data_IF_005678101718
#
_entry.id   IF_005678101718
#
_cell.length_a   1.000
_cell.length_b   1.000
_cell.length_c   1.000
_cell.angle_alpha   90.00
_cell.angle_beta   90.00
_cell.angle_gamma   90.00
#
_symmetry.space_group_name_H-M   'P 1'
#
loop_
_entity.id
_entity.type
_entity.pdbx_description
1 polymer ?
#
# COMPACT_ATOMS: atom_id res chain seq x y z
N UNK A 1 -8.01 26.78 -18.27
CA UNK A 1 -7.05 26.56 -17.62
C UNK A 1 -6.94 26.47 -15.73
N UNK A 2 -7.78 25.15 -15.55
CA UNK A 2 -8.11 25.22 -14.07
C UNK A 2 -6.95 25.06 -12.50
N UNK A 3 -7.23 25.98 -11.94
CA UNK A 3 -6.50 26.05 -10.78
C UNK A 3 -6.19 24.57 -9.82
N UNK A 4 -7.39 23.71 -9.73
CA UNK A 4 -7.08 22.46 -9.95
C UNK A 4 -6.21 21.63 -10.51
N UNK A 5 -6.00 21.63 -11.89
CA UNK A 5 -5.13 20.65 -12.26
C UNK A 5 -3.70 21.22 -12.12
N UNK A 6 -3.54 22.57 -11.70
CA UNK A 6 -2.00 23.00 -11.48
C UNK A 6 -1.67 22.29 -9.50
N UNK A 7 -2.99 22.18 -8.75
CA UNK A 7 -2.48 21.86 -7.28
C UNK A 7 -1.90 20.18 -7.81
N UNK A 8 -2.71 19.74 -8.12
CA UNK A 8 -2.18 18.47 -8.38
C UNK A 8 -1.00 17.66 -8.83
N UNK A 9 -0.22 18.59 -9.81
CA UNK A 9 0.78 18.90 -10.84
C UNK A 9 2.06 19.38 -9.59
N UNK A 10 1.60 19.97 -9.02
CA UNK A 10 2.76 20.07 -7.56
C UNK A 10 2.79 19.00 -6.51
N UNK A 11 1.56 18.61 -6.19
CA UNK A 11 1.76 17.49 -5.29
C UNK A 11 3.11 16.71 -5.23
N UNK A 12 3.35 15.95 -6.18
CA UNK A 12 4.87 15.18 -6.38
C UNK A 12 5.95 16.09 -6.20
N UNK A 13 6.12 17.42 -6.39
CA UNK A 13 6.97 17.99 -6.37
C UNK A 13 7.29 19.11 -5.18
N UNK A 14 6.20 19.27 -4.15
CA UNK A 14 6.06 19.45 -2.42
C UNK A 14 6.48 18.21 -2.04
N UNK A 15 5.98 16.92 -2.29
CA UNK A 15 6.12 15.91 -1.62
C UNK A 15 7.74 15.18 -2.18
N UNK A 16 8.52 15.73 -2.91
CA UNK A 16 9.98 15.21 -3.19
C UNK A 16 10.60 16.01 -2.45
N UNK A 17 10.09 17.35 -2.10
CA UNK A 17 11.15 18.80 -1.21
C UNK A 17 11.29 18.67 0.43
N UNK A 18 9.87 18.30 0.63
CA UNK A 18 9.48 17.53 1.85
C UNK A 18 10.51 16.08 2.43
N UNK A 19 10.65 15.67 1.64
CA UNK A 19 10.80 13.97 2.15
C UNK A 19 12.51 14.07 2.15
N UNK A 20 12.85 13.34 2.78
CA UNK A 20 14.57 13.11 2.40
C UNK A 20 14.98 12.64 1.13
N UNK A 21 16.26 12.78 0.94
CA UNK A 21 16.97 13.27 1.51
C UNK A 21 17.21 14.96 1.12
N UNK A 22 16.29 15.67 0.46
CA UNK A 22 16.31 16.76 0.06
C UNK A 22 16.44 18.19 0.79
N UNK A 23 15.65 17.86 2.09
CA UNK A 23 15.48 18.96 3.60
C UNK A 23 16.81 18.72 4.25
N UNK A 24 17.76 17.57 3.67
CA UNK A 24 18.67 17.79 4.61
C UNK A 24 20.12 18.33 3.66
N UNK A 25 20.11 18.15 2.43
CA UNK A 25 20.91 18.63 1.76
C UNK A 25 20.66 20.02 1.81
N UNK A 26 19.94 20.87 1.64
CA UNK A 26 19.29 22.15 2.26
C UNK A 26 19.99 22.69 3.35
N UNK A 27 19.50 21.63 4.47
CA UNK A 27 20.03 22.42 6.01
C UNK A 27 21.40 22.35 5.51
N UNK A 28 22.24 21.11 5.09
CA UNK A 28 23.69 21.39 4.84
C UNK A 28 24.47 22.50 4.09
N UNK A 29 23.31 22.57 2.73
CA UNK A 29 24.29 23.88 2.60
C UNK A 29 23.71 25.81 2.92
N UNK A 30 22.66 25.67 3.67
CA UNK A 30 22.71 26.43 4.30
C UNK A 30 23.80 26.36 5.19
N UNK A 31 24.03 25.49 6.30
CA UNK A 31 25.03 25.84 7.63
C UNK A 31 26.71 25.75 6.70
N UNK A 32 26.75 25.37 5.47
CA UNK A 32 28.21 25.74 5.07
C UNK A 32 28.08 27.61 4.67
N UNK A 33 26.99 27.74 4.15
CA UNK A 33 26.89 29.48 3.49
C UNK A 33 27.31 30.23 5.16
N UNK A 34 26.18 29.71 6.07
CA UNK A 34 26.13 30.08 7.37
C UNK A 34 28.25 30.45 7.73
N UNK A 35 28.83 29.32 7.78
CA UNK A 35 30.27 29.34 8.70
C UNK A 35 30.84 30.45 8.37
N UNK A 36 30.83 31.31 7.41
CA UNK A 36 31.62 32.34 7.22
C UNK A 36 31.19 33.52 8.04
N UNK A 37 29.53 33.72 7.99
CA UNK A 37 29.22 35.09 8.85
C UNK A 37 28.83 35.10 10.92
N UNK A 38 28.61 33.62 10.74
CA UNK A 38 28.06 32.88 12.11
C UNK A 38 28.49 31.49 12.28
N UNK A 39 30.52 30.80 12.95
CA UNK A 39 30.37 30.11 12.39
C UNK A 39 29.74 28.86 13.62
N UNK A 40 29.38 29.50 14.89
CA UNK A 40 28.80 28.18 15.54
C UNK A 40 27.86 28.08 15.38
N UNK A 41 26.58 28.62 14.91
CA UNK A 41 25.30 28.27 14.16
C UNK A 41 25.34 27.85 13.13
N UNK A 42 26.24 27.97 11.84
CA UNK A 42 26.77 27.68 11.26
C UNK A 42 27.43 25.56 11.14
N UNK A 43 27.93 25.22 11.89
CA UNK A 43 28.60 24.24 12.53
C UNK A 43 27.22 23.52 12.53
N UNK A 44 26.77 23.87 13.75
CA UNK A 44 25.71 23.19 14.29
C UNK A 44 24.30 22.65 13.13
N UNK A 45 23.94 23.44 12.17
CA UNK A 45 23.18 23.43 11.25
C UNK A 45 23.31 22.52 10.11
N UNK A 46 25.01 22.80 10.12
CA UNK A 46 25.27 21.63 8.94
C UNK A 46 25.63 20.26 9.54
N UNK A 47 26.25 19.82 10.53
CA UNK A 47 26.18 18.94 11.88
C UNK A 47 24.87 18.52 11.94
N UNK A 48 23.39 19.21 11.77
CA UNK A 48 22.43 18.60 12.32
C UNK A 48 21.89 17.88 10.71
N UNK A 49 21.97 18.61 9.88
CA UNK A 49 21.58 18.28 8.66
C UNK A 49 23.09 16.94 7.90
N UNK A 50 23.55 16.80 8.26
CA UNK A 50 24.68 15.42 7.84
C UNK A 50 24.21 14.45 9.18
N UNK A 51 23.50 14.59 10.40
CA UNK A 51 23.08 13.64 11.59
C UNK A 51 21.59 13.09 10.24
N UNK A 52 20.92 14.16 10.12
CA UNK A 52 19.38 13.99 10.04
C UNK A 52 19.75 12.97 8.63
N UNK A 53 20.82 13.29 7.39
CA UNK A 53 21.15 12.48 5.84
C UNK A 53 21.22 11.44 6.34
N UNK A 54 22.41 10.78 7.52
CA UNK A 54 23.18 9.58 8.23
C UNK A 54 22.04 8.67 8.62
N UNK A 55 21.00 9.45 9.41
CA UNK A 55 20.11 8.52 10.29
C UNK A 55 18.80 8.09 8.98
N UNK A 56 18.38 8.85 7.99
CA UNK A 56 17.38 9.05 7.26
C UNK A 56 17.79 7.78 6.40
N UNK A 57 19.54 7.57 6.07
CA UNK A 57 19.77 6.33 5.13
C UNK A 57 20.03 5.35 5.78
N UNK A 58 19.59 4.57 6.92
CA UNK A 58 19.95 3.95 7.63
C UNK A 58 18.49 3.11 8.03
N UNK A 59 18.78 1.60 7.55
CA UNK A 59 17.42 0.71 7.89
C UNK A 59 17.49 0.40 9.64
N UNK A 60 18.29 0.51 10.39
CA UNK A 60 17.28 0.89 11.80
C UNK A 60 16.66 1.88 12.01
N UNK A 61 16.70 3.15 11.31
CA UNK A 61 16.42 4.60 11.43
C UNK A 61 14.29 3.80 10.92
N UNK A 62 14.70 3.27 10.02
CA UNK A 62 13.37 2.79 8.99
C UNK A 62 12.62 1.75 9.99
N UNK A 63 13.13 0.32 10.33
CA UNK A 63 12.84 -0.20 11.51
C UNK A 63 12.08 0.04 12.66
N UNK A 64 13.01 1.26 13.36
CA UNK A 64 12.36 2.09 14.23
C UNK A 64 11.41 2.83 14.05
N UNK A 65 10.91 3.23 13.12
CA UNK A 65 9.99 4.29 12.31
C UNK A 65 8.94 3.34 12.24
N UNK A 66 8.73 1.88 11.77
CA UNK A 66 7.66 1.02 11.71
C UNK A 66 7.06 0.07 12.78
N UNK A 67 8.23 0.48 13.96
CA UNK A 67 7.60 -0.55 15.27
C UNK A 67 7.27 0.21 15.83
N UNK A 68 7.50 1.68 16.02
CA UNK A 68 7.18 2.68 16.99
C UNK A 68 6.40 3.52 16.78
N UNK A 69 6.03 4.17 14.99
CA UNK A 69 5.46 5.21 15.14
C UNK A 69 4.42 4.64 14.13
N UNK A 70 4.36 3.93 12.89
CA UNK A 70 3.82 3.39 12.04
C UNK A 70 2.54 2.36 12.82
N UNK A 71 3.23 1.25 13.77
CA UNK A 71 2.86 0.40 14.19
C UNK A 71 1.70 -0.58 13.49
N UNK A 72 2.03 -1.18 12.55
CA UNK A 72 1.66 -2.04 11.67
C UNK A 72 1.10 -3.14 12.19
N UNK A 73 -0.25 -3.84 11.88
CA UNK A 73 -1.16 -5.11 12.15
C UNK A 73 0.28 -6.26 12.02
N UNK A 74 0.18 -7.20 12.90
CA UNK A 74 1.32 -8.10 12.52
C UNK A 74 0.72 -9.10 11.72
N UNK A 75 1.49 -9.73 10.89
CA UNK A 75 1.39 -10.22 9.90
C UNK A 75 0.32 -11.47 10.03
N UNK A 76 -0.70 -12.15 8.81
CA UNK A 76 -1.28 -13.21 8.64
C UNK A 76 -0.89 -14.57 9.21
N UNK A 77 -0.69 -15.07 10.44
CA UNK A 77 0.01 -15.76 10.89
C UNK A 77 -0.90 -16.99 11.95
N UNK A 78 -0.62 -18.18 12.66
CA UNK A 78 -1.81 -18.52 13.35
C UNK A 78 -2.86 -18.33 13.27
N UNK A 79 -3.85 -18.24 14.26
CA UNK A 79 -5.09 -18.45 14.65
C UNK A 79 -5.90 -17.76 13.72
N UNK A 80 -5.54 -16.25 12.68
CA UNK A 80 -6.11 -15.43 12.29
C UNK A 80 -5.76 -16.09 11.12
N UNK A 81 -4.70 -16.87 10.26
CA UNK A 81 -4.40 -18.18 9.08
C UNK A 81 -5.75 -18.94 9.03
N UNK A 82 -5.60 -19.98 10.77
CA UNK A 82 -6.39 -20.69 10.38
C UNK A 82 -7.85 -20.77 10.20
N UNK A 83 -8.47 -19.44 10.99
CA UNK A 83 -9.60 -18.75 10.34
C UNK A 83 -10.38 -18.34 9.11
N UNK A 84 -9.21 -17.46 8.51
CA UNK A 84 -9.37 -17.67 6.89
C UNK A 84 -9.28 -18.93 6.13
N UNK A 85 -8.34 -19.62 6.68
CA UNK A 85 -8.52 -21.25 5.65
C UNK A 85 -9.95 -21.66 6.14
N UNK A 86 -10.61 -21.38 7.18
CA UNK A 86 -11.79 -22.32 7.76
C UNK A 86 -12.68 -21.79 6.51
N UNK A 87 -13.13 -20.18 6.45
CA UNK A 87 -13.87 -19.69 5.68
C UNK A 87 -13.60 -20.24 4.20
N UNK A 88 -12.68 -20.39 3.43
CA UNK A 88 -12.17 -20.87 2.26
C UNK A 88 -12.97 -21.80 2.03
N UNK A 89 -12.52 -22.78 2.74
CA UNK A 89 -12.79 -24.01 2.63
C UNK A 89 -14.75 -24.09 2.86
N UNK A 90 -14.89 -23.56 3.54
CA UNK A 90 -16.98 -23.13 3.94
C UNK A 90 -17.74 -23.00 2.58
N UNK A 91 -16.63 -22.00 1.66
CA UNK A 91 -16.90 -21.43 0.53
C UNK A 91 -16.60 -22.39 -0.59
N UNK A 92 -15.76 -23.35 -0.16
CA UNK A 92 -15.52 -24.52 -1.37
C UNK A 92 -16.26 -25.53 -1.55
N UNK A 93 -16.87 -25.98 -0.62
CA UNK A 93 -17.78 -27.08 0.18
C UNK A 93 -19.24 -26.17 -0.71
N UNK A 94 -19.47 -25.40 -0.57
CA UNK A 94 -20.93 -24.15 -0.87
C UNK A 94 -20.87 -24.25 -2.55
N UNK A 95 -19.69 -23.79 -3.28
CA UNK A 95 -19.30 -23.87 -4.45
C UNK A 95 -19.53 -25.64 -5.08
N UNK A 96 -19.00 -26.60 -4.38
CA UNK A 96 -18.96 -27.95 -4.94
C UNK A 96 -20.35 -28.64 -4.84
N UNK A 97 -21.19 -27.97 -3.89
CA UNK A 97 -22.52 -28.33 -3.41
C UNK A 97 -23.44 -27.53 -4.79
N UNK A 98 -23.23 -26.41 -5.54
CA UNK A 98 -24.07 -26.20 -5.59
C UNK A 98 -23.70 -26.51 -7.30
N UNK A 99 -22.72 -26.99 -7.24
CA UNK A 99 -21.79 -27.74 -9.01
C UNK A 99 -23.24 -29.24 -8.88
N UNK A 100 -23.35 -29.69 -7.92
CA UNK A 100 -23.89 -30.71 -8.12
C UNK A 100 -25.19 -30.41 -7.66
N UNK A 101 -25.80 -29.94 -7.26
CA UNK A 101 -27.56 -29.80 -6.84
C UNK A 101 -28.23 -28.36 -8.25
N UNK A 102 -26.91 -27.54 -8.42
CA UNK A 102 -27.79 -26.55 -8.86
C UNK A 102 -28.10 -25.81 -8.89
N UNK A 103 -28.15 -23.83 -8.68
CA UNK A 103 -28.53 -23.06 -8.15
C UNK A 103 -27.33 -22.03 -8.02
N UNK A 104 -27.47 -20.51 -7.68
CA UNK A 104 -26.96 -19.13 -7.44
C UNK A 104 -26.08 -19.62 -6.83
N UNK A 105 -25.11 -19.49 -7.23
CA UNK A 105 -23.51 -18.97 -6.31
C UNK A 105 -23.84 -17.91 -5.69
N UNK A 106 -23.87 -17.99 -4.38
CA UNK A 106 -23.92 -17.14 -2.82
C UNK A 106 -22.76 -16.76 -3.14
N UNK A 107 -22.31 -15.33 -2.44
CA UNK A 107 -21.49 -14.28 -2.32
C UNK A 107 -20.24 -15.56 -1.07
N UNK A 108 -19.30 -15.25 -1.25
CA UNK A 108 -18.24 -15.66 -0.37
C UNK A 108 -18.58 -14.70 0.92
N UNK A 109 -18.01 -15.83 1.88
CA UNK A 109 -18.10 -14.90 3.40
C UNK A 109 -16.88 -13.53 3.13
N UNK A 110 -15.56 -14.32 2.48
CA UNK A 110 -14.84 -13.44 2.86
C UNK A 110 -13.85 -13.21 1.24
N UNK A 111 -13.32 -12.15 1.39
CA UNK A 111 -12.55 -11.88 0.25
C UNK A 111 -11.32 -11.10 0.43
N UNK A 112 -10.25 -11.79 -0.06
CA UNK A 112 -8.84 -11.02 -0.18
C UNK A 112 -8.85 -9.88 -1.24
N UNK A 113 -8.45 -8.46 -0.88
CA UNK A 113 -7.96 -7.60 -2.02
C UNK A 113 -6.86 -7.05 -1.63
N UNK A 114 -6.03 -6.58 -3.00
CA UNK A 114 -4.72 -6.35 -2.61
C UNK A 114 -4.48 -4.74 -3.60
N UNK A 115 -3.92 -4.08 -2.51
CA UNK A 115 -4.20 -2.43 -2.95
C UNK A 115 -3.20 -2.20 -3.67
N UNK A 116 -3.06 -1.61 -4.96
CA UNK A 116 -2.19 -0.66 -5.82
C UNK A 116 -0.77 -0.21 -4.86
N UNK A 117 0.25 0.19 -5.67
CA UNK A 117 1.92 0.55 -5.18
C UNK A 117 2.13 1.05 -6.76
N UNK A 118 1.67 0.91 -7.82
CA UNK A 118 1.94 2.34 -8.60
C UNK A 118 2.08 0.98 -9.98
N UNK A 119 2.11 1.52 -11.20
CA UNK A 119 2.26 0.91 -12.38
C UNK A 119 3.32 1.72 -13.27
N UNK A 120 3.90 0.73 -14.31
CA UNK A 120 5.14 0.92 -15.18
C UNK A 120 3.77 1.22 -16.77
N UNK A 121 3.61 2.63 -16.95
CA UNK A 121 2.92 2.57 -17.89
C UNK A 121 3.40 1.57 -19.20
N UNK A 122 4.46 2.01 -19.54
CA UNK A 122 5.55 1.22 -20.94
C UNK A 122 6.76 0.68 -19.87
N UNK A 123 6.66 -0.63 -19.83
CA UNK A 123 8.06 -2.00 -19.65
C UNK A 123 8.29 -2.00 -20.81
N UNK A 124 9.56 -1.30 -21.24
CA UNK A 124 10.75 -1.72 -22.39
C UNK A 124 10.43 -3.38 -23.01
N UNK A 125 10.73 -4.32 -21.44
CA UNK A 125 11.14 -5.64 -21.96
C UNK A 125 9.61 -6.29 -22.35
N UNK A 126 8.62 -5.70 -22.21
CA UNK A 126 7.38 -6.23 -22.64
C UNK A 126 6.91 -5.18 -23.33
N UNK A 127 7.09 -4.40 -23.87
CA UNK A 127 6.60 -3.56 -24.68
C UNK A 127 4.88 -3.34 -24.71
N UNK A 128 4.43 -3.42 -23.02
CA UNK A 128 3.00 -2.86 -22.73
C UNK A 128 3.26 -2.40 -20.93
N UNK A 129 2.09 -1.61 -20.28
CA UNK A 129 2.46 -2.03 -19.09
C UNK A 129 2.32 -3.07 -18.05
N UNK A 130 3.25 -2.80 -17.37
CA UNK A 130 4.04 -3.48 -16.18
C UNK A 130 3.47 -2.84 -14.70
N UNK A 131 3.31 -3.70 -13.80
CA UNK A 131 3.08 -3.66 -12.34
C UNK A 131 4.32 -2.97 -11.89
N UNK A 132 4.62 -1.94 -10.89
CA UNK A 132 5.37 -1.57 -10.44
C UNK A 132 5.84 -2.60 -9.14
N UNK A 133 7.05 -2.62 -8.84
CA UNK A 133 7.86 -3.72 -7.81
C UNK A 133 6.80 -4.03 -6.52
N UNK A 134 6.19 -2.59 -5.90
CA UNK A 134 5.42 -2.58 -4.97
C UNK A 134 3.99 -3.42 -5.10
N UNK A 135 3.54 -2.94 -5.88
CA UNK A 135 2.09 -3.86 -6.90
C UNK A 135 2.35 -5.11 -7.35
N UNK A 136 3.59 -5.72 -7.56
CA UNK A 136 4.32 -7.36 -8.32
C UNK A 136 4.13 -7.53 -6.94
N UNK A 137 4.83 -7.33 -5.92
CA UNK A 137 5.30 -7.95 -4.27
C UNK A 137 3.74 -8.21 -3.66
N UNK A 138 3.00 -7.02 -3.98
CA UNK A 138 1.46 -7.58 -2.81
C UNK A 138 0.57 -8.21 -3.75
N UNK A 139 0.40 -8.74 -4.99
CA UNK A 139 -0.18 -9.17 -5.75
C UNK A 139 0.36 -10.82 -5.46
N UNK A 140 1.96 -10.83 -5.45
CA UNK A 140 2.65 -12.02 -4.95
C UNK A 140 2.40 -12.85 -3.82
N UNK A 141 1.84 -11.86 -2.53
CA UNK A 141 1.59 -12.10 -1.34
C UNK A 141 0.11 -12.34 -1.19
N UNK A 142 -0.79 -11.35 -2.25
CA UNK A 142 -2.17 -11.76 -2.28
C UNK A 142 -2.65 -13.18 -2.96
N UNK A 143 -1.75 -13.86 -3.83
CA UNK A 143 -2.20 -14.81 -4.57
C UNK A 143 -1.80 -15.90 -3.41
N UNK A 144 -0.12 -16.07 -2.91
CA UNK A 144 -0.40 -17.10 -1.61
C UNK A 144 -1.33 -17.02 -1.14
N UNK A 145 -1.39 -15.89 -0.42
CA UNK A 145 -2.62 -15.90 0.71
C UNK A 145 -4.18 -16.27 0.26
N UNK A 146 -4.16 -16.00 -0.77
CA UNK A 146 -5.23 -16.84 -1.73
C UNK A 146 -5.35 -18.05 -1.76
N UNK A 147 -4.46 -18.67 -2.39
CA UNK A 147 -3.61 -20.34 -2.15
C UNK A 147 -3.73 -20.74 -1.00
N UNK A 148 -3.45 -20.40 0.07
CA UNK A 148 -3.27 -20.93 1.28
C UNK A 148 -4.60 -21.29 2.04
N UNK A 149 -5.42 -20.29 1.99
CA UNK A 149 -6.89 -19.42 2.56
C UNK A 149 -8.03 -20.26 2.04
N UNK A 150 -7.52 -20.26 0.20
CA UNK A 150 -9.34 -20.87 -0.62
C UNK A 150 -9.77 -19.80 -0.92
N UNK A 151 -9.62 -18.26 -0.30
CA UNK A 151 -10.36 -17.26 -0.45
C UNK A 151 -10.05 -16.67 -1.51
N UNK A 152 -11.61 -16.06 -2.42
CA UNK A 152 -11.29 -15.59 -4.04
C UNK A 152 -10.34 -13.84 -3.88
N UNK A 153 -10.04 -13.52 -4.77
CA UNK A 153 -8.54 -12.61 -4.38
C UNK A 153 -9.61 -11.43 -5.70
N UNK A 154 -9.50 -10.07 -5.42
CA UNK A 154 -9.15 -9.15 -5.96
C UNK A 154 -8.26 -8.20 -5.98
N UNK A 155 -8.23 -7.34 -6.68
CA UNK A 155 -7.07 -6.17 -6.90
C UNK A 155 -7.92 -4.48 -6.94
N UNK A 156 -7.28 -3.44 -6.16
CA UNK A 156 -7.90 -2.39 -6.52
C UNK A 156 -6.90 -1.74 -6.13
N UNK A 157 -6.67 -0.44 -7.62
CA UNK A 157 -6.05 0.48 -8.38
C UNK A 157 -6.28 0.99 -9.35
N UNK A 158 -6.61 2.35 -9.85
CA UNK A 158 -6.61 2.82 -10.81
C UNK A 158 -6.14 3.31 -11.30
N UNK A 159 -5.65 4.65 -12.47
CA UNK A 159 -4.77 5.09 -12.88
C UNK A 159 -4.30 6.50 -11.36
N UNK A 160 -3.56 6.67 -11.15
CA UNK A 160 -3.01 7.96 -9.75
C UNK A 160 -2.99 9.19 -10.31
N UNK A 161 -3.12 9.85 -9.52
CA UNK A 161 -3.25 11.60 -10.01
C UNK A 161 -1.47 11.84 -10.90
N UNK A 162 -0.70 11.19 -10.91
CA UNK A 162 0.36 11.69 -11.85
C UNK A 162 0.16 10.81 -12.99
N UNK A 163 -1.34 10.24 -13.52
CA UNK A 163 -1.12 9.35 -14.67
C UNK A 163 -2.32 9.92 -15.20
N UNK A 164 -3.24 10.80 -14.73
CA UNK A 164 -4.54 11.41 -15.39
C UNK A 164 -4.27 12.11 -15.92
N UNK A 165 -4.89 11.51 -17.21
CA UNK A 165 -5.06 12.09 -18.66
C UNK A 165 -3.85 11.18 -19.75
N UNK A 166 -3.49 10.17 -19.05
CA UNK A 166 -2.50 9.23 -19.61
C UNK A 166 -3.28 8.02 -20.45
N UNK A 167 -3.66 8.14 -21.74
CA UNK A 167 -4.39 6.69 -22.06
C UNK A 167 -3.07 5.32 -21.63
N UNK A 168 -3.99 4.73 -21.12
CA UNK A 168 -3.19 3.13 -20.62
C UNK A 168 -3.96 2.69 -19.86
N UNK A 169 -3.79 1.10 -19.89
CA UNK A 169 -4.17 0.18 -18.89
C UNK A 169 -3.97 0.84 -17.11
N UNK A 170 -5.37 0.62 -16.33
CA UNK A 170 -5.29 0.90 -14.85
C UNK A 170 -4.12 -0.33 -14.60
N UNK A 171 -4.00 0.55 -13.09
CA UNK A 171 -2.96 -1.10 -11.97
C UNK A 171 -4.12 -2.17 -12.30
N UNK A 172 -5.41 -1.87 -11.58
CA UNK A 172 -6.23 -3.21 -11.35
C UNK A 172 -6.32 -4.07 -12.70
N UNK A 173 -6.21 -3.42 -14.22
CA UNK A 173 -6.65 -4.18 -15.27
C UNK A 173 -4.75 -4.93 -15.58
N UNK A 174 -3.75 -4.34 -15.25
CA UNK A 174 -2.68 -4.97 -15.69
C UNK A 174 -2.30 -6.07 -14.47
N UNK A 175 -2.42 -6.03 -13.15
CA UNK A 175 -2.70 -6.82 -12.20
C UNK A 175 -3.52 -8.07 -12.67
N UNK A 176 -4.85 -7.80 -13.22
CA UNK A 176 -5.46 -8.74 -13.53
C UNK A 176 -4.57 -9.61 -14.89
N UNK A 177 -4.22 -8.66 -15.80
CA UNK A 177 -3.58 -9.54 -16.84
C UNK A 177 -2.37 -10.72 -15.91
N UNK A 178 -1.24 -10.08 -15.57
CA UNK A 178 -0.70 -10.45 -14.56
C UNK A 178 -0.45 -11.58 -13.90
N UNK A 179 -1.74 -11.92 -13.11
CA UNK A 179 -2.21 -12.89 -12.48
C UNK A 179 -2.55 -13.83 -13.26
N UNK A 180 -3.51 -13.62 -14.23
CA UNK A 180 -3.47 -14.72 -14.92
C UNK A 180 -2.30 -15.20 -15.72
N UNK A 181 -1.54 -14.06 -16.33
CA UNK A 181 -1.01 -14.83 -17.24
C UNK A 181 0.57 -15.88 -16.89
N UNK A 182 0.82 -15.04 -15.81
CA UNK A 182 1.95 -15.39 -14.58
C UNK A 182 1.84 -16.55 -13.64
N UNK A 183 0.69 -16.41 -13.31
CA UNK A 183 0.40 -17.14 -11.87
C UNK A 183 -1.09 -18.32 -12.21
N UNK A 184 -1.14 -17.97 -13.32
CA UNK A 184 -2.63 -18.80 -13.68
C UNK A 184 -3.90 -19.18 -13.17
N UNK A 185 -4.19 -17.78 -12.24
CA UNK A 185 -5.30 -17.32 -11.29
C UNK A 185 -5.49 -16.02 -12.03
N UNK A 186 -7.52 -15.90 -11.99
CA UNK A 186 -8.25 -15.24 -12.31
C UNK A 186 -8.76 -14.43 -11.56
N UNK A 187 -8.96 -13.22 -11.41
CA UNK A 187 -8.91 -12.08 -9.97
C UNK A 187 -10.88 -12.07 -10.17
N UNK A 188 -11.57 -12.46 -9.00
CA UNK A 188 -12.43 -12.40 -8.47
C UNK A 188 -13.02 -11.17 -8.79
N UNK A 189 -12.19 -9.82 -8.76
CA UNK A 189 -12.45 -8.05 -8.59
C UNK A 189 -11.85 -7.53 -8.72
N UNK A 190 -12.17 -6.59 -9.58
CA UNK A 190 -10.85 -5.68 -10.14
C UNK A 190 -11.26 -4.53 -10.14
N UNK A 191 -11.19 -3.62 -9.21
CA UNK A 191 -11.43 -2.38 -9.04
C UNK A 191 -10.36 -1.22 -9.73
N UNK A 192 -10.92 -0.38 -10.46
CA UNK A 192 -10.11 0.49 -11.59
C UNK A 192 -10.05 1.71 -11.79
N UNK A 193 -11.52 2.47 -10.82
CA UNK A 193 -11.39 3.80 -10.30
C UNK A 193 -10.92 4.65 -10.09
N UNK A 194 -10.27 4.18 -8.76
CA UNK A 194 -9.53 4.73 -8.19
C UNK A 194 -8.19 5.39 -8.28
N UNK A 195 -8.26 6.83 -7.53
CA UNK A 195 -6.86 7.29 -7.76
C UNK A 195 -6.33 7.64 -6.34
N UNK A 196 -6.67 7.13 -5.48
CA UNK A 196 -6.06 6.92 -4.20
C UNK A 196 -6.35 6.41 -3.39
N UNK A 197 -5.53 5.75 -2.02
CA UNK A 197 -6.68 5.02 -0.63
C UNK A 197 -7.63 5.21 -0.73
N UNK A 198 -8.02 6.33 -0.38
CA UNK A 198 -9.61 6.59 0.26
C UNK A 198 -10.60 6.35 -1.05
N UNK A 199 -10.25 6.53 -2.30
CA UNK A 199 -11.19 5.94 -3.29
C UNK A 199 -11.27 4.44 -3.30
N UNK A 200 -9.78 3.51 -3.36
CA UNK A 200 -9.58 2.25 -3.39
C UNK A 200 -10.40 1.92 -2.03
N UNK A 201 -10.47 2.41 -0.52
CA UNK A 201 -11.57 1.84 -0.08
C UNK A 201 -12.93 1.58 0.37
N UNK A 202 -13.07 2.83 -0.75
CA UNK A 202 -14.89 3.31 -0.91
C UNK A 202 -15.42 2.35 -1.87
N UNK A 203 -14.58 2.21 -3.05
CA UNK A 203 -15.14 1.49 -4.45
C UNK A 203 -14.89 0.15 -3.75
N UNK A 204 -13.42 -0.48 -3.42
CA UNK A 204 -13.79 -1.88 -2.84
C UNK A 204 -14.73 -2.16 -1.86
N UNK A 205 -15.04 -1.54 -0.61
CA UNK A 205 -16.00 -1.86 0.09
C UNK A 205 -17.55 -2.20 -0.14
N UNK A 206 -18.02 -0.79 -1.27
CA UNK A 206 -18.95 -0.87 -1.77
C UNK A 206 -19.19 -2.23 -2.47
N UNK A 207 -18.37 -2.27 -3.25
CA UNK A 207 -18.11 -3.57 -4.82
C UNK A 207 -18.61 -4.79 -3.79
N UNK A 208 -17.72 -5.44 -2.52
CA UNK A 208 -17.56 -6.64 -2.28
C UNK A 208 -18.94 -6.45 -1.16
N UNK A 209 -19.37 -5.48 -0.51
CA UNK A 209 -20.19 -5.81 0.52
C UNK A 209 -21.42 -5.52 -0.27
N UNK A 210 -21.88 -4.83 -1.34
CA UNK A 210 -23.00 -5.08 -2.01
C UNK A 210 -23.45 -6.44 -2.51
N UNK A 211 -22.19 -7.18 -2.72
CA UNK A 211 -22.44 -8.75 -3.01
C UNK A 211 -22.44 -9.76 -2.14
N UNK A 212 -22.51 -8.84 -0.65
CA UNK A 212 -22.67 -9.79 0.16
C UNK A 212 -21.08 -10.33 1.08
N UNK A 213 -20.19 -10.27 0.40
CA UNK A 213 -19.13 -10.05 1.24
C UNK A 213 -18.66 -9.69 2.84
N UNK A 214 -18.87 -10.44 4.08
CA UNK A 214 -19.18 -9.70 5.28
C UNK A 214 -17.18 -10.11 6.05
N UNK A 215 -16.27 -10.25 5.33
CA UNK A 215 -14.78 -9.67 5.26
C UNK A 215 -14.06 -9.25 4.44
N UNK A 216 -13.61 -8.17 4.59
CA UNK A 216 -12.75 -8.38 3.51
C UNK A 216 -10.46 -8.33 3.89
N UNK A 217 -10.44 -9.00 3.59
CA UNK A 217 -8.71 -9.30 3.73
C UNK A 217 -7.81 -8.19 2.69
N UNK A 218 -7.41 -6.99 3.52
CA UNK A 218 -6.72 -5.77 2.73
C UNK A 218 -5.15 -6.39 2.93
N UNK A 219 -4.53 -6.33 1.88
CA UNK A 219 -3.01 -6.91 1.31
C UNK A 219 -2.40 -5.21 1.42
N UNK A 220 -1.16 -5.05 1.83
CA UNK A 220 -0.70 -3.89 1.32
C UNK A 220 0.69 -3.80 1.63
N UNK A 221 1.88 -3.49 1.79
CA UNK A 221 2.60 -3.33 2.37
C UNK A 221 2.71 -2.76 4.25
N UNK A 222 3.52 -3.65 4.81
CA UNK A 222 3.02 -2.96 6.31
C UNK A 222 3.17 -1.71 6.40
N UNK A 223 4.18 -0.76 6.07
CA UNK A 223 4.64 0.45 6.33
C UNK A 223 3.32 1.42 6.10
N UNK A 224 1.92 0.86 4.84
CA UNK A 224 1.31 1.31 4.50
C UNK A 224 -0.26 1.11 5.25
N UNK A 225 0.25 -0.36 5.88
CA UNK A 225 -1.20 -0.75 6.15
C UNK A 225 -1.75 0.09 7.07
N UNK A 226 -1.16 0.82 7.85
CA UNK A 226 -1.83 1.65 9.01
C UNK A 226 -3.22 2.73 8.08
N UNK A 227 -2.51 2.98 7.33
CA UNK A 227 -3.46 4.31 6.51
C UNK A 227 -4.88 3.21 5.84
N UNK A 228 -4.53 2.32 5.24
CA UNK A 228 -5.01 1.72 4.26
C UNK A 228 -6.27 1.25 5.27
N UNK A 229 -5.48 0.32 6.53
CA UNK A 229 -7.09 0.00 7.86
C UNK A 229 -7.93 1.54 7.63
N UNK A 230 -7.26 2.60 8.48
CA UNK A 230 -8.09 3.91 8.27
C UNK A 230 -8.83 4.08 7.38
N UNK A 231 -8.90 3.94 6.25
CA UNK A 231 -9.25 4.52 5.08
C UNK A 231 -11.05 3.25 4.61
N UNK A 232 -10.44 1.92 4.93
CA UNK A 232 -11.32 0.66 4.98
C UNK A 232 -12.18 0.73 6.13
N UNK A 233 -12.19 1.06 7.42
CA UNK A 233 -12.88 0.98 8.18
C UNK A 233 -13.64 2.25 8.00
N UNK A 234 -13.28 3.60 7.49
CA UNK A 234 -14.12 4.34 7.79
C UNK A 234 -14.96 4.29 6.41
N UNK A 235 -14.86 4.05 5.41
CA UNK A 235 -15.85 3.43 4.43
C UNK A 235 -16.59 2.31 4.60
N UNK A 236 -16.04 1.41 4.92
CA UNK A 236 -17.18 0.42 5.73
C UNK A 236 -17.92 1.28 6.58
N UNK A 237 -18.25 2.20 7.54
CA UNK A 237 -19.17 2.13 8.62
C UNK A 237 -19.92 3.30 7.74
N UNK A 238 -19.15 3.95 6.57
CA UNK A 238 -20.10 4.76 5.62
C UNK A 238 -20.94 3.95 4.89
N UNK A 239 -20.37 2.79 4.38
CA UNK A 239 -21.16 1.92 3.64
C UNK A 239 -22.21 1.01 4.80
N UNK A 240 -22.34 1.04 5.65
CA UNK A 240 -23.40 0.49 6.54
C UNK A 240 -23.95 1.56 6.86
N UNK A 241 -24.30 2.73 7.64
CA UNK A 241 -24.54 4.28 7.51
C UNK A 241 -25.58 4.47 6.71
N UNK A 242 -25.44 4.25 4.94
CA UNK A 242 -25.97 4.64 4.09
C UNK A 242 -26.86 3.46 3.97
N UNK A 243 -26.38 2.21 4.11
CA UNK A 243 -27.54 0.71 4.03
C UNK A 243 -28.21 0.28 4.46
N UNK A 244 -27.70 0.48 5.93
CA UNK A 244 -28.50 -0.33 7.32
C UNK A 244 -27.73 -1.48 7.43
N UNK A 245 -27.15 -2.06 6.54
CA UNK A 245 -26.54 -3.23 6.58
C UNK A 245 -25.39 -3.25 7.80
N UNK A 246 -24.97 -4.78 8.44
CA UNK A 246 -23.79 -4.72 9.05
C UNK A 246 -22.56 -4.08 8.17
N UNK A 247 -21.74 -2.97 8.66
CA UNK A 247 -20.15 -3.10 8.09
C UNK A 247 -19.45 -4.44 7.95
N UNK A 248 -19.07 -4.55 6.97
CA UNK A 248 -17.85 -5.52 6.56
C UNK A 248 -16.60 -5.87 7.75
N UNK A 249 -16.24 -7.07 8.12
CA UNK A 249 -14.85 -6.78 8.74
C UNK A 249 -13.82 -6.19 8.10
N UNK A 250 -12.95 -5.68 8.48
CA UNK A 250 -11.80 -5.48 7.46
C UNK A 250 -10.68 -6.17 8.82
N UNK A 251 -10.06 -7.05 7.99
CA UNK A 251 -8.64 -7.94 8.21
C UNK A 251 -7.53 -7.30 7.34
N UNK A 252 -6.53 -7.10 8.35
CA UNK A 252 -5.30 -6.76 7.90
C UNK A 252 -4.33 -7.73 7.23
N UNK A 253 -3.88 -8.03 6.07
CA UNK A 253 -2.90 -8.71 5.66
C UNK A 253 -1.42 -7.76 5.41
N UNK A 254 -0.74 -7.51 5.93
CA UNK A 254 0.48 -6.62 5.57
C UNK A 254 1.43 -7.80 5.54
N UNK A 255 2.39 -7.21 4.36
CA UNK A 255 3.53 -7.82 4.17
C UNK A 255 4.69 -6.87 3.93
N UNK A 256 5.96 -7.30 3.44
CA UNK A 256 7.25 -6.15 3.47
C UNK A 256 7.26 -5.51 4.59
N UNK A 257 7.24 -6.63 5.80
CA UNK A 257 7.97 -5.65 7.22
C UNK A 257 9.70 -5.45 7.32
N UNK A 258 10.00 -4.31 7.35
CA UNK A 258 11.18 -3.90 7.77
C UNK A 258 11.77 -4.71 8.84
N UNK A 259 12.91 -4.67 8.76
CA UNK A 259 13.77 -5.57 10.11
C UNK A 259 14.37 -6.93 9.37
N UNK A 260 15.33 -6.79 9.15
CA UNK A 260 15.82 -8.65 9.18
C UNK A 260 16.45 -8.67 10.27
N UNK A 261 16.76 -10.19 10.58
CA UNK A 261 17.12 -10.91 11.44
C UNK A 261 18.91 -10.53 10.79
N UNK A 262 19.86 -9.99 11.03
CA UNK A 262 20.70 -9.19 10.82
C UNK A 262 21.47 -8.58 11.87
N UNK A 263 22.93 -8.20 11.70
CA UNK A 263 23.55 -7.85 12.25
C UNK A 263 23.11 -6.47 12.51
N UNK A 264 22.73 -5.98 13.33
CA UNK A 264 22.59 -4.83 14.31
C UNK A 264 23.46 -3.70 13.87
N UNK A 265 24.25 -3.57 13.60
CA UNK A 265 25.68 -2.35 13.08
C UNK A 265 25.28 -1.95 11.56
N UNK A 266 24.92 -3.34 11.10
CA UNK A 266 24.83 -2.44 9.73
C UNK A 266 23.71 -2.22 9.32
N UNK A 267 22.64 -2.24 10.43
CA UNK A 267 21.46 -1.51 10.14
C UNK A 267 21.65 -0.13 10.31
N UNK A 268 22.50 0.80 11.08
CA UNK A 268 22.72 1.90 11.33
C UNK A 268 24.07 2.47 10.47
N UNK A 269 24.11 1.66 9.52
CA UNK A 269 25.13 2.22 8.29
C UNK A 269 24.29 2.76 6.99
N UNK A 270 24.71 3.68 6.08
CA UNK A 270 23.61 4.74 5.53
C UNK A 270 23.44 3.53 4.42
N UNK A 271 22.32 3.23 3.80
CA UNK A 271 22.25 2.26 2.35
C UNK A 271 21.23 2.77 1.55
N UNK A 272 21.02 2.48 0.28
CA UNK A 272 20.43 2.94 -0.88
C UNK A 272 18.99 2.44 -0.01
N UNK A 273 19.20 0.91 0.53
CA UNK A 273 17.30 0.73 1.32
C UNK A 273 16.85 1.22 2.05
N UNK A 274 18.37 0.99 3.01
CA UNK A 274 17.42 2.14 4.33
C UNK A 274 16.66 3.91 3.81
N UNK A 275 17.61 4.69 2.94
CA UNK A 275 16.80 5.66 2.72
C UNK A 275 15.85 5.78 1.65
N UNK A 276 15.33 4.66 1.10
CA UNK A 276 14.13 4.29 0.21
C UNK A 276 12.47 4.06 1.78
N UNK A 277 13.11 3.50 2.17
CA UNK A 277 12.56 2.98 3.61
C UNK A 277 12.03 3.79 4.35
N UNK A 278 13.34 5.02 5.14
CA UNK A 278 12.74 6.05 6.01
C UNK A 278 12.28 6.83 4.87
N UNK A 279 12.14 7.28 3.69
CA UNK A 279 11.31 7.96 2.82
C UNK A 279 10.00 7.37 2.74
N UNK A 280 9.87 6.23 2.69
CA UNK A 280 8.45 5.74 2.37
C UNK A 280 7.43 5.43 4.07
N UNK A 281 8.38 5.75 5.17
CA UNK A 281 7.85 6.27 6.36
C UNK A 281 7.65 7.26 6.47
N UNK A 282 8.38 8.51 5.73
CA UNK A 282 7.75 9.78 6.26
C UNK A 282 6.73 10.04 5.39
N UNK A 283 6.65 9.38 4.30
CA UNK A 283 5.49 9.57 3.13
C UNK A 283 4.43 9.44 3.75
N UNK A 284 4.17 8.04 4.49
CA UNK A 284 2.88 7.80 5.46
C UNK A 284 2.54 8.91 6.33
N UNK A 285 3.69 9.21 7.05
CA UNK A 285 3.24 10.23 8.38
C UNK A 285 3.06 11.45 7.56
N UNK A 286 3.31 12.05 6.70
CA UNK A 286 3.00 13.14 5.61
C UNK A 286 1.29 12.57 4.78
N UNK A 287 0.86 11.62 4.73
CA UNK A 287 -0.41 11.21 4.12
C UNK A 287 -1.31 11.24 5.23
N UNK A 288 -0.67 11.07 6.85
CA UNK A 288 -1.14 10.73 7.65
C UNK A 288 -1.88 12.04 8.23
N UNK A 289 -0.53 13.41 8.70
CA UNK A 289 -0.64 14.86 8.90
C UNK A 289 -2.01 15.38 7.80
N UNK A 290 -1.80 15.05 6.41
CA UNK A 290 -2.55 15.92 5.05
C UNK A 290 -4.42 15.24 5.04
N UNK A 291 -4.58 14.01 6.27
CA UNK A 291 -6.01 13.76 6.35
C UNK A 291 -6.14 12.69 4.75
N UNK A 292 -5.13 12.02 4.15
CA UNK A 292 -5.53 11.20 3.36
C UNK A 292 -5.03 9.91 3.63
#
# INVERSE_FOLDING_TARGET
MDFLHLAGAWKPVIAALLLPPVPWLVLILVGARLILPRRGLGFLILLTGWVLLWLSSCAGTANWLQNHVLRPPTAVLGDTQDRLTKLGREFARQQAALRRHGGELGAPSAGIVVLGGGVVPRAPEYGVADLSTWSADRLRYGIWLSRQTGLPLGFSGGLGWAQKGIQGATEAEVAARVSETQFGLRLNWVESRSADTRENAMATVSMLADQGVKEIVVVTHAWHMPRAMRAFEASAAVWSGRTGKPAPVITAAPMGFWGRDGSTVLEWLPSASGMLEVRMACHELLGWLSGN
#
